data_IF_648953136982
#
_entry.id   IF_648953136982
#
_cell.length_a   1.000
_cell.length_b   1.000
_cell.length_c   1.000
_cell.angle_alpha   90.00
_cell.angle_beta   90.00
_cell.angle_gamma   90.00
#
_symmetry.space_group_name_H-M   'P 1'
#
loop_
_entity.id
_entity.type
_entity.pdbx_description
1 polymer ?
#
# COMPACT_ATOMS: atom_id res chain seq x y z
N UNK A 1 1.67 8.12 -16.25
CA UNK A 1 1.82 6.22 -16.00
C UNK A 1 1.31 5.67 -14.70
N UNK A 2 1.83 6.10 -13.94
CA UNK A 2 1.45 5.54 -12.04
C UNK A 2 0.48 5.83 -12.16
N UNK A 3 -0.51 6.92 -11.64
CA UNK A 3 -2.13 6.75 -11.38
C UNK A 3 -2.70 5.64 -12.74
N UNK A 4 -2.41 5.28 -13.70
CA UNK A 4 -3.26 4.30 -14.36
C UNK A 4 -2.97 2.84 -14.09
N UNK A 5 -1.94 2.80 -13.69
CA UNK A 5 -1.72 1.64 -13.04
C UNK A 5 -2.33 1.17 -11.86
N UNK A 6 -2.32 1.87 -10.92
CA UNK A 6 -3.02 2.35 -9.50
C UNK A 6 -4.26 1.79 -9.59
N UNK A 7 -5.37 2.41 -10.80
CA UNK A 7 -6.41 2.76 -11.64
C UNK A 7 -6.72 1.07 -12.01
N UNK A 8 -6.07 0.34 -12.76
CA UNK A 8 -5.83 -1.08 -13.23
C UNK A 8 -6.31 -1.99 -12.24
N UNK A 9 -5.07 -1.80 -10.98
CA UNK A 9 -5.83 -3.12 -10.35
C UNK A 9 -6.73 -2.70 -9.73
N UNK A 10 -7.09 -1.62 -9.01
CA UNK A 10 -8.46 -0.95 -8.71
C UNK A 10 -9.74 -1.40 -9.32
N UNK A 11 -9.56 -1.39 -10.41
CA UNK A 11 -10.89 -1.50 -11.44
C UNK A 11 -10.96 -3.00 -11.60
N UNK A 12 -9.70 -3.68 -11.59
CA UNK A 12 -9.50 -5.19 -11.48
C UNK A 12 -10.25 -5.62 -10.48
N UNK A 13 -9.96 -5.70 -8.85
CA UNK A 13 -10.54 -6.51 -8.05
C UNK A 13 -11.99 -5.99 -7.91
N UNK A 14 -12.63 -4.86 -8.52
CA UNK A 14 -13.72 -4.12 -8.31
C UNK A 14 -14.24 -4.78 -9.10
N UNK A 15 -13.83 -4.95 -10.66
CA UNK A 15 -14.48 -6.42 -11.63
C UNK A 15 -15.21 -7.46 -11.21
N UNK A 16 -13.95 -8.28 -10.66
CA UNK A 16 -14.02 -8.79 -10.12
C UNK A 16 -14.66 -9.54 -9.18
N UNK A 17 -14.92 -8.80 -7.65
CA UNK A 17 -16.17 -8.60 -6.65
C UNK A 17 -17.52 -8.18 -6.83
N UNK A 18 -17.37 -7.77 -8.03
CA UNK A 18 -18.98 -6.76 -8.66
C UNK A 18 -19.66 -8.46 -9.39
N UNK A 19 -18.51 -9.07 -10.06
CA UNK A 19 -19.12 -9.89 -10.85
C UNK A 19 -19.67 -11.69 -9.87
N UNK A 20 -18.46 -11.74 -9.28
CA UNK A 20 -18.77 -13.36 -8.64
C UNK A 20 -19.35 -12.69 -7.06
N UNK A 21 -19.18 -11.76 -6.37
CA UNK A 21 -20.02 -11.33 -4.90
C UNK A 21 -21.70 -10.97 -5.24
N UNK A 22 -21.68 -10.45 -6.07
CA UNK A 22 -22.85 -9.17 -6.22
C UNK A 22 -22.89 -7.80 -6.05
N UNK A 23 -23.89 -6.93 -6.30
CA UNK A 23 -24.34 -5.50 -6.55
C UNK A 23 -24.07 -5.25 -5.02
N UNK A 24 -24.42 -6.00 -3.62
CA UNK A 24 -24.15 -5.50 -2.90
C UNK A 24 -22.78 -5.36 -1.80
N UNK A 25 -21.47 -6.25 -2.46
CA UNK A 25 -19.96 -6.66 -2.36
C UNK A 25 -19.49 -5.04 -3.22
N UNK A 26 -20.28 -5.12 -4.36
CA UNK A 26 -19.92 -3.78 -5.16
C UNK A 26 -20.26 -2.33 -4.89
N UNK A 27 -21.74 -2.24 -4.27
CA UNK A 27 -21.91 -1.33 -3.52
C UNK A 27 -21.19 -0.58 -2.21
N UNK A 28 -20.48 -1.89 -1.27
CA UNK A 28 -19.89 -1.42 -0.26
C UNK A 28 -18.18 -1.14 -0.37
N UNK A 29 -17.85 -1.43 -1.33
CA UNK A 29 -16.60 -1.09 -2.12
C UNK A 29 -16.66 -0.21 -2.66
N UNK A 30 -17.12 0.26 -3.45
CA UNK A 30 -17.08 1.90 -3.95
C UNK A 30 -17.55 2.97 -2.85
N UNK A 31 -18.68 2.64 -2.21
CA UNK A 31 -18.55 3.48 -0.27
C UNK A 31 -17.58 3.48 0.06
N UNK A 32 -16.61 2.83 -0.19
CA UNK A 32 -15.06 2.77 1.29
C UNK A 32 -14.46 3.04 0.89
N UNK A 33 -14.09 2.99 -1.30
CA UNK A 33 -13.05 3.98 -1.99
C UNK A 33 -12.08 5.26 -1.55
N UNK A 34 -13.24 6.11 -1.22
CA UNK A 34 -13.09 7.25 -0.69
C UNK A 34 -12.20 7.62 0.31
N UNK A 35 -12.38 6.53 1.27
CA UNK A 35 -11.69 6.66 2.63
C UNK A 35 -10.40 5.51 2.60
N UNK A 36 -10.08 5.08 1.53
CA UNK A 36 -8.82 4.32 0.94
C UNK A 36 -8.39 4.83 0.29
N UNK A 37 -8.74 5.74 -0.51
CA UNK A 37 -8.01 6.79 -1.48
C UNK A 37 -7.68 8.18 -0.41
N UNK A 38 -8.12 8.34 0.53
CA UNK A 38 -7.56 9.42 1.37
C UNK A 38 -6.09 8.84 2.46
N UNK A 39 -6.63 7.61 3.16
CA UNK A 39 -5.53 6.40 3.53
C UNK A 39 -4.17 6.73 2.40
N UNK A 40 -4.12 6.29 1.55
CA UNK A 40 -3.10 5.52 0.55
C UNK A 40 -2.66 6.68 0.11
N UNK A 41 -3.56 8.07 -0.05
CA UNK A 41 -2.86 9.31 -0.57
C UNK A 41 -1.41 9.93 0.49
N UNK A 42 -2.15 10.14 1.66
CA UNK A 42 -1.63 10.30 3.13
C UNK A 42 -0.43 9.40 3.28
N UNK A 43 0.02 8.10 3.02
CA UNK A 43 0.88 7.32 3.10
C UNK A 43 1.61 7.76 2.42
N UNK A 44 1.83 7.99 0.91
CA UNK A 44 1.95 7.96 -0.19
C UNK A 44 2.70 9.67 -0.32
N UNK A 45 1.89 10.57 0.51
CA UNK A 45 2.72 11.89 0.90
C UNK A 45 3.46 11.54 1.79
N UNK A 46 3.73 11.79 2.94
CA UNK A 46 4.43 10.79 4.00
C UNK A 46 5.62 10.40 3.33
N UNK A 47 5.62 8.95 3.06
CA UNK A 47 6.84 8.35 2.24
C UNK A 47 7.52 9.48 1.17
N UNK A 48 6.83 9.89 0.29
CA UNK A 48 7.90 10.50 -0.63
C UNK A 48 7.95 11.93 -0.21
N UNK A 49 7.42 12.40 1.22
CA UNK A 49 8.13 13.80 1.53
C UNK A 49 9.67 13.35 1.98
N UNK A 50 9.78 11.91 2.26
CA UNK A 50 11.14 11.16 2.64
C UNK A 50 12.30 11.43 1.68
N UNK A 51 11.38 10.44 0.61
CA UNK A 51 12.24 10.37 -0.45
C UNK A 51 12.73 12.10 -1.30
N UNK A 52 12.33 12.65 -1.04
CA UNK A 52 12.26 13.67 -1.66
C UNK A 52 13.57 14.37 -0.88
N UNK A 53 13.74 14.33 0.74
CA UNK A 53 15.32 15.05 1.22
C UNK A 53 16.29 13.76 1.41
N UNK A 54 16.30 12.20 0.80
CA UNK A 54 16.98 11.57 0.73
C UNK A 54 17.70 12.04 -0.63
N UNK A 55 16.53 11.95 -2.01
CA UNK A 55 17.18 12.73 -2.81
C UNK A 55 18.11 13.69 -3.24
N UNK A 56 18.06 14.82 -2.29
CA UNK A 56 18.82 15.97 -2.24
C UNK A 56 19.57 16.18 -1.47
N UNK A 57 20.09 14.96 -0.15
CA UNK A 57 21.65 14.64 0.28
C UNK A 57 22.17 13.85 -0.63
N UNK A 58 21.53 13.00 -1.39
CA UNK A 58 22.31 12.38 -2.04
C UNK A 58 22.71 12.96 -3.53
N UNK A 59 22.11 13.67 -4.16
CA UNK A 59 22.74 14.74 -4.89
C UNK A 59 23.36 15.59 -4.84
N UNK A 60 23.95 15.99 -3.39
CA UNK A 60 24.51 16.87 -2.92
C UNK A 60 25.96 16.60 -2.22
N UNK A 61 26.05 14.82 -2.80
CA UNK A 61 26.97 14.05 -2.15
C UNK A 61 27.06 14.11 -0.87
N UNK A 62 27.10 14.49 -0.17
CA UNK A 62 27.01 14.47 1.80
C UNK A 62 26.44 13.53 1.95
N UNK A 63 27.66 12.29 2.21
CA UNK A 63 26.91 10.77 2.82
C UNK A 63 26.88 10.77 4.27
N UNK A 64 27.40 11.31 5.03
CA UNK A 64 27.30 11.42 6.28
C UNK A 64 25.44 12.11 6.89
N UNK A 65 25.31 13.30 6.01
CA UNK A 65 24.08 13.60 6.14
C UNK A 65 22.74 12.37 5.53
N UNK A 66 22.97 12.42 4.97
CA UNK A 66 22.35 10.84 3.87
C UNK A 66 22.10 10.30 4.54
N UNK A 67 23.03 9.35 5.49
CA UNK A 67 22.72 7.84 5.94
C UNK A 67 22.21 8.58 7.63
N UNK A 68 22.05 9.95 8.13
CA UNK A 68 21.63 10.17 9.05
C UNK A 68 19.68 10.89 8.50
N UNK A 69 19.90 11.13 7.56
CA UNK A 69 18.22 11.12 6.92
C UNK A 69 17.55 10.20 7.18
N UNK A 70 18.44 8.98 6.44
CA UNK A 70 17.55 7.76 5.91
C UNK A 70 17.01 7.03 6.93
N UNK A 71 18.06 7.31 8.44
CA UNK A 71 17.93 6.74 9.48
C UNK A 71 16.60 7.27 10.11
N UNK A 72 16.65 8.71 9.88
CA UNK A 72 15.23 9.42 11.03
C UNK A 72 14.31 9.42 9.89
N UNK A 73 14.36 9.01 8.85
CA UNK A 73 13.13 9.04 7.92
C UNK A 73 12.30 7.63 7.89
N UNK A 74 13.61 6.65 8.26
CA UNK A 74 12.96 5.17 8.51
C UNK A 74 12.60 4.94 9.78
N UNK A 75 12.62 5.96 10.79
CA UNK A 75 12.19 5.65 12.24
C UNK A 75 11.30 6.39 12.16
N UNK A 76 10.98 7.80 11.84
CA UNK A 76 9.34 7.95 11.53
C UNK A 76 8.40 7.75 10.60
N UNK A 77 8.90 6.64 9.65
CA UNK A 77 7.56 6.03 8.93
C UNK A 77 7.20 5.07 9.90
N UNK A 78 8.48 4.14 10.44
CA UNK A 78 7.88 2.89 11.68
C UNK A 78 6.78 3.47 12.45
N UNK A 79 6.87 4.57 13.15
CA UNK A 79 6.44 5.67 14.16
C UNK A 79 4.82 5.78 13.47
N UNK A 80 5.01 6.18 11.83
CA UNK A 80 4.13 6.69 11.63
C UNK A 80 3.09 5.49 10.81
N UNK A 81 3.75 4.52 10.68
CA UNK A 81 2.94 3.36 10.43
C UNK A 81 2.22 2.77 11.19
N UNK A 82 2.90 2.83 12.65
CA UNK A 82 2.47 1.97 13.96
C UNK A 82 0.93 2.94 14.11
N UNK A 83 1.27 4.39 14.59
CA UNK A 83 -0.28 5.40 14.71
C UNK A 83 -0.89 5.43 13.42
N UNK A 84 -0.67 5.37 12.60
CA UNK A 84 -1.99 5.47 11.92
C UNK A 84 -2.86 3.84 11.37
N UNK A 85 -1.88 2.82 12.03
CA UNK A 85 -2.53 1.46 11.92
C UNK A 85 -3.45 1.88 12.92
N UNK A 86 -3.22 1.87 14.17
CA UNK A 86 -4.16 1.99 15.29
C UNK A 86 -5.37 2.98 15.12
N UNK A 87 -4.82 3.71 14.88
CA UNK A 87 -5.97 5.51 15.05
C UNK A 87 -6.75 5.13 13.72
N UNK A 88 -6.35 4.86 12.58
CA UNK A 88 -7.49 4.32 11.65
C UNK A 88 -8.10 2.90 12.02
N UNK A 89 -7.97 1.87 12.61
CA UNK A 89 -8.59 0.42 12.93
C UNK A 89 -9.25 0.92 14.18
N UNK A 90 -9.16 1.69 15.55
CA UNK A 90 -10.21 2.37 16.15
C UNK A 90 -10.94 3.51 15.65
N UNK A 91 -10.60 4.26 14.93
CA UNK A 91 -11.73 5.03 14.03
C UNK A 91 -12.90 4.57 13.33
N UNK A 92 -12.20 3.63 12.81
CA UNK A 92 -13.22 2.91 11.62
C UNK A 92 -14.91 2.67 11.45
N UNK A 93 -15.23 2.58 12.52
CA UNK A 93 -16.45 2.64 12.86
C UNK A 93 -16.89 3.78 12.89
N UNK A 94 -16.36 4.77 13.22
CA UNK A 94 -16.64 6.13 13.46
C UNK A 94 -16.79 6.76 11.68
N UNK A 95 -15.70 6.31 11.20
CA UNK A 95 -16.07 6.79 9.91
C UNK A 95 -16.98 6.47 8.48
N UNK A 96 -16.93 4.86 9.03
CA UNK A 96 -18.41 4.26 8.24
C UNK A 96 -19.24 5.12 8.91
N UNK A 97 -19.74 5.54 10.07
CA UNK A 97 -20.72 6.21 10.47
C UNK A 97 -21.35 7.53 9.64
N UNK A 98 -20.40 8.40 9.62
CA UNK A 98 -19.80 9.58 9.28
C UNK A 98 -20.11 9.82 7.68
N UNK A 99 -19.35 8.42 6.77
CA UNK A 99 -19.91 8.48 5.40
C UNK A 99 -21.81 8.17 5.29
N UNK A 100 -22.04 7.78 6.55
CA UNK A 100 -23.50 6.80 6.43
C UNK A 100 -24.01 5.79 5.58
N UNK A 101 -22.99 5.14 5.79
CA UNK A 101 -22.96 3.96 4.76
C UNK A 101 -24.47 2.84 5.59
N UNK A 102 -25.18 2.66 4.36
CA UNK A 102 -26.28 2.04 4.91
C UNK A 102 -26.02 0.64 5.34
N UNK A 103 -26.86 0.12 6.78
CA UNK A 103 -27.04 -0.70 7.68
C UNK A 103 -26.59 -2.12 7.27
N UNK A 104 -27.24 -2.51 5.83
CA UNK A 104 -27.28 -3.84 5.56
C UNK A 104 -25.90 -4.18 4.68
N UNK A 105 -25.41 -3.32 4.55
CA UNK A 105 -23.57 -3.45 4.30
C UNK A 105 -22.46 -2.90 4.33
N UNK A 106 -23.04 -2.38 5.27
CA UNK A 106 -22.00 -2.01 6.86
C UNK A 106 -21.06 -3.28 7.38
N UNK A 107 -21.72 -4.57 7.79
CA UNK A 107 -20.48 -5.47 8.29
C UNK A 107 -19.45 -5.51 6.95
N UNK A 108 -19.78 -5.81 6.10
CA UNK A 108 -19.16 -6.30 4.75
C UNK A 108 -17.87 -4.88 4.86
N UNK A 109 -18.56 -3.70 3.97
CA UNK A 109 -17.78 -2.73 3.90
C UNK A 109 -16.25 -2.95 5.52
N UNK A 110 -16.58 -2.74 7.06
CA UNK A 110 -16.23 -3.07 7.70
C UNK A 110 -15.02 -4.29 7.94
N UNK A 111 -15.50 -5.16 7.58
CA UNK A 111 -14.96 -6.63 7.06
C UNK A 111 -13.13 -6.22 6.62
N UNK A 112 -14.01 -5.57 5.43
CA UNK A 112 -12.72 -5.39 4.00
C UNK A 112 -11.71 -4.52 4.77
N UNK A 113 -12.38 -3.31 5.20
CA UNK A 113 -11.61 -2.11 5.47
C UNK A 113 -10.63 -2.75 6.96
N UNK A 114 -11.01 -3.53 7.81
CA UNK A 114 -10.30 -3.77 8.78
C UNK A 114 -8.91 -4.70 7.96
N UNK A 115 -9.24 -5.98 7.39
CA UNK A 115 -8.03 -6.55 6.54
C UNK A 115 -7.02 -5.50 6.23
N UNK A 116 -7.92 -4.32 5.22
CA UNK A 116 -7.09 -4.00 4.34
C UNK A 116 -6.15 -3.44 5.16
N UNK A 117 -6.61 -2.42 6.25
CA UNK A 117 -5.61 -0.78 6.77
C UNK A 117 -5.22 -2.06 7.63
N UNK A 118 -5.24 -2.77 8.61
CA UNK A 118 -4.54 -3.83 8.96
C UNK A 118 -3.22 -4.19 8.20
N UNK A 119 -2.80 -3.55 7.21
CA UNK A 119 -1.93 -4.14 5.78
C UNK A 119 -1.29 -2.62 6.15
N UNK A 120 -1.81 -1.61 6.62
CA UNK A 120 -0.85 -0.57 6.18
C UNK A 120 0.48 -0.43 7.11
N UNK A 121 0.88 -1.31 7.55
CA UNK A 121 2.99 -1.25 7.86
C UNK A 121 3.33 -1.56 6.71
N UNK A 122 2.40 -2.65 6.21
CA UNK A 122 3.05 -3.29 4.65
C UNK A 122 3.13 -2.17 3.84
N UNK A 123 1.82 -1.63 3.47
CA UNK A 123 2.13 -1.08 2.67
C UNK A 123 2.76 0.77 2.58
N UNK A 124 2.95 1.03 3.82
CA UNK A 124 3.63 1.76 4.06
C UNK A 124 5.03 1.30 3.98
N UNK A 125 5.98 0.47 4.29
CA UNK A 125 7.19 -0.38 3.57
C UNK A 125 7.47 -0.85 2.39
N UNK A 126 6.46 -0.52 1.64
CA UNK A 126 7.03 -0.74 -0.11
C UNK A 126 6.69 0.61 -0.54
N UNK A 127 5.70 1.71 -0.03
CA UNK A 127 5.68 3.02 -0.41
C UNK A 127 7.14 3.64 0.21
N UNK A 128 7.75 3.38 1.06
CA UNK A 128 8.87 3.76 1.63
C UNK A 128 10.09 3.75 0.75
N UNK A 129 10.34 1.89 0.76
CA UNK A 129 11.59 1.68 -0.03
C UNK A 129 11.30 1.80 -1.14
N UNK A 130 10.09 1.87 -2.30
CA UNK A 130 9.96 2.26 -3.10
C UNK A 130 10.32 3.95 -3.28
N UNK A 131 10.09 4.38 -2.47
CA UNK A 131 10.65 5.86 -2.49
C UNK A 131 12.05 6.14 -2.23
N UNK A 132 12.76 5.34 -1.81
CA UNK A 132 14.37 5.11 -1.49
C UNK A 132 14.66 5.28 -2.95
N UNK A 133 14.27 3.75 -3.54
CA UNK A 133 14.52 3.66 -5.07
C UNK A 133 14.95 4.42 -5.85
N UNK A 134 14.07 5.47 -5.53
CA UNK A 134 13.27 6.76 -6.58
C UNK A 134 14.97 7.53 -6.38
N UNK A 135 15.06 7.82 -5.05
CA UNK A 135 16.06 8.65 -4.28
C UNK A 135 17.23 8.56 -4.91
N UNK A 136 17.55 6.91 -5.17
CA UNK A 136 18.97 6.95 -5.53
C UNK A 136 18.72 6.53 -7.35
N UNK A 137 17.91 6.97 -8.16
CA UNK A 137 17.65 6.69 -9.53
C UNK A 137 16.65 5.64 -9.61
N UNK A 138 16.64 4.71 -8.92
CA UNK A 138 16.46 3.84 -9.82
C UNK A 138 14.68 3.73 -9.79
N UNK A 139 14.12 4.19 -10.98
CA UNK A 139 12.59 4.01 -10.93
C UNK A 139 12.46 3.04 -11.50
N UNK A 140 13.02 1.90 -12.25
CA UNK A 140 12.64 0.75 -12.71
C UNK A 140 12.20 -0.69 -11.72
N UNK A 141 12.96 -0.46 -10.74
CA UNK A 141 12.40 -1.57 -9.79
C UNK A 141 10.72 -1.37 -9.43
N UNK A 142 10.73 -0.16 -8.51
CA UNK A 142 9.75 0.05 -7.91
C UNK A 142 8.23 -0.09 -9.02
N UNK A 143 8.67 -0.26 -10.05
CA UNK A 143 7.57 -0.27 -11.46
C UNK A 143 7.37 -1.94 -11.30
N UNK A 144 8.38 -2.23 -11.78
CA UNK A 144 8.65 -3.70 -11.79
C UNK A 144 7.93 -4.91 -10.70
N UNK A 145 7.62 -3.90 -9.37
CA UNK A 145 7.25 -4.63 -7.93
C UNK A 145 6.14 -4.20 -8.59
N UNK A 146 5.69 -3.85 -9.10
CA UNK A 146 3.77 -2.51 -8.64
C UNK A 146 2.97 -3.84 -9.97
N UNK A 147 4.23 -3.99 -11.16
CA UNK A 147 3.55 -5.15 -11.75
C UNK A 147 3.37 -6.65 -11.00
N UNK A 148 4.06 -6.84 -11.10
CA UNK A 148 4.50 -7.88 -10.08
C UNK A 148 3.25 -8.66 -9.00
N UNK A 149 3.20 -7.03 -8.26
CA UNK A 149 1.96 -7.18 -7.54
C UNK A 149 0.97 -7.20 -7.79
N UNK A 150 0.65 -6.37 -8.81
CA UNK A 150 -1.13 -6.41 -9.49
C UNK A 150 -1.26 -8.13 -10.05
N UNK A 151 -0.14 -8.85 -10.59
CA UNK A 151 -0.49 -9.78 -11.06
C UNK A 151 -1.03 -11.02 -10.07
N UNK A 152 0.11 -10.80 -8.78
CA UNK A 152 -0.39 -11.38 -7.94
C UNK A 152 -1.68 -11.31 -6.87
N UNK A 153 -1.72 -10.12 -6.89
CA UNK A 153 -3.14 -9.82 -6.72
C UNK A 153 -4.36 -10.12 -7.51
N UNK A 154 -4.28 -10.17 -8.75
CA UNK A 154 -5.45 -10.65 -9.03
C UNK A 154 -5.34 -12.21 -8.97
N UNK A 155 -4.67 -12.79 -9.71
CA UNK A 155 -4.44 -14.11 -9.33
C UNK A 155 -4.66 -14.69 -7.92
N UNK A 156 -4.92 -13.98 -6.84
CA UNK A 156 -4.62 -14.38 -5.17
C UNK A 156 -6.51 -14.24 -5.20
N UNK A 157 -6.74 -13.17 -5.64
CA UNK A 157 -8.48 -12.24 -5.57
C UNK A 157 -9.29 -13.60 -6.96
N UNK A 158 -8.76 -13.85 -7.07
CA UNK A 158 -10.01 -15.25 -7.68
C UNK A 158 -9.55 -16.72 -6.99
N UNK A 159 -8.63 -16.97 -6.53
CA UNK A 159 -8.61 -17.90 -5.59
C UNK A 159 -9.37 -17.55 -4.25
N UNK A 160 -8.95 -16.40 -3.27
CA UNK A 160 -9.46 -16.37 -2.62
C UNK A 160 -11.22 -16.08 -2.48
N UNK A 161 -11.68 -15.54 -3.42
CA UNK A 161 -12.80 -15.62 -3.83
C UNK A 161 -13.77 -16.87 -3.96
N UNK A 162 -12.84 -17.18 -5.12
CA UNK A 162 -13.35 -18.53 -6.16
C UNK A 162 -13.51 -19.86 -5.55
N UNK A 163 -11.97 -19.97 -4.81
CA UNK A 163 -11.96 -21.31 -4.12
C UNK A 163 -12.68 -21.73 -2.47
N UNK A 164 -11.80 -20.43 -2.18
CA UNK A 164 -12.04 -20.73 -0.64
C UNK A 164 -13.30 -19.64 -0.39
N UNK A 165 -13.62 -18.98 -1.70
CA UNK A 165 -15.29 -18.18 -0.90
C UNK A 165 -15.30 -17.27 0.40
N UNK A 166 -14.25 -16.42 0.46
CA UNK A 166 -13.58 -15.33 1.09
C UNK A 166 -14.48 -14.34 1.44
N UNK A 167 -14.67 -13.97 0.61
CA UNK A 167 -15.30 -12.61 -0.05
C UNK A 167 -14.53 -11.77 -0.28
N UNK A 168 -15.28 -10.06 0.64
CA UNK A 168 -14.48 -9.30 0.35
C UNK A 168 -13.16 -9.25 1.12
N UNK A 169 -13.04 -10.28 2.43
CA UNK A 169 -12.52 -10.30 3.07
C UNK A 169 -11.28 -10.97 2.18
N UNK A 170 -11.11 -11.62 1.78
CA UNK A 170 -10.38 -12.48 0.34
C UNK A 170 -9.79 -11.40 -0.44
N UNK A 171 -10.70 -10.72 -1.07
CA UNK A 171 -9.87 -9.56 -1.96
C UNK A 171 -8.66 -8.56 -1.34
N UNK A 172 -9.25 -8.09 -0.05
CA UNK A 172 -8.40 -7.07 1.27
C UNK A 172 -6.84 -7.98 1.55
N UNK A 173 -7.43 -9.14 1.91
CA UNK A 173 -5.88 -9.87 2.19
C UNK A 173 -4.72 -10.32 0.97
N UNK A 174 -5.81 -10.70 -0.45
CA UNK A 174 -4.92 -10.60 -1.95
C UNK A 174 -4.15 -9.42 -1.95
N UNK A 175 -4.84 -8.37 -1.75
CA UNK A 175 -4.16 -7.08 -1.51
C UNK A 175 -2.91 -6.69 -0.79
N UNK A 176 -3.21 -7.45 0.25
CA UNK A 176 -1.98 -7.15 1.53
C UNK A 176 -0.87 -7.91 1.42
N UNK A 177 -1.10 -9.48 0.29
CA UNK A 177 -0.10 -10.28 0.52
C UNK A 177 0.78 -9.84 -0.86
N UNK A 178 0.22 -9.25 -1.76
CA UNK A 178 0.67 -8.14 -2.94
C UNK A 178 1.50 -7.13 -2.49
N UNK A 179 1.01 -6.55 -1.61
CA UNK A 179 1.84 -5.48 -1.09
C UNK A 179 3.57 -5.91 -0.35
N UNK A 180 3.35 -6.78 0.63
CA UNK A 180 4.12 -7.58 1.18
C UNK A 180 5.07 -8.32 0.02
N UNK A 181 4.54 -8.94 -0.76
CA UNK A 181 5.54 -9.08 -2.13
C UNK A 181 6.43 -8.40 -2.56
N UNK A 182 5.85 -6.85 -3.05
CA UNK A 182 6.67 -5.92 -3.51
C UNK A 182 7.35 -5.21 -2.60
N UNK A 183 7.43 -5.43 -1.59
CA UNK A 183 8.31 -4.24 -0.11
C UNK A 183 9.28 -5.67 -0.40
N UNK A 184 9.20 -6.81 0.07
CA UNK A 184 10.14 -7.87 0.24
C UNK A 184 11.35 -7.83 -0.98
N UNK A 185 10.31 -7.70 -2.18
CA UNK A 185 11.54 -7.35 -3.81
C UNK A 185 12.28 -6.33 -3.91
N UNK A 186 11.46 -4.50 -3.13
CA UNK A 186 12.01 -3.81 -3.41
C UNK A 186 12.93 -3.29 -2.08
N UNK A 187 13.01 -3.94 -0.88
CA UNK A 187 13.70 -4.25 0.39
C UNK A 187 15.06 -5.16 -0.44
N UNK A 188 14.87 -6.18 -1.06
CA UNK A 188 15.71 -7.03 -1.59
C UNK A 188 16.54 -6.29 -2.39
N UNK A 189 16.20 -5.74 -3.60
CA UNK A 189 17.07 -4.89 -4.32
C UNK A 189 17.49 -3.59 -3.77
N UNK A 190 17.02 -2.82 -2.50
CA UNK A 190 17.48 -1.84 -1.85
C UNK A 190 18.83 -2.10 -0.81
N UNK A 191 18.93 -3.45 -0.49
CA UNK A 191 20.12 -3.66 0.18
C UNK A 191 20.95 -4.26 -0.83
N UNK A 192 21.06 -4.63 -1.92
CA UNK A 192 21.86 -5.19 -2.94
C UNK A 192 22.55 -3.87 -2.83
N UNK A 193 21.98 -2.75 -3.46
CA UNK A 193 22.67 -1.54 -4.15
C UNK A 193 23.37 -0.71 -2.74
N UNK A 194 23.26 -0.95 -1.01
CA UNK A 194 23.91 -0.83 -0.07
C UNK A 194 25.10 -1.58 -0.34
N UNK A 195 24.81 -2.64 -0.66
CA UNK A 195 25.97 -3.86 -0.50
C UNK A 195 27.58 -3.91 -1.59
N UNK A 196 26.63 -3.27 -2.77
CA UNK A 196 27.53 -3.01 -3.75
C UNK A 196 28.15 -1.43 -4.10
N UNK A 197 28.02 -0.84 -3.27
CA UNK A 197 28.20 0.78 -3.09
C UNK A 197 28.88 0.75 -1.72
N UNK A 198 30.07 0.06 -0.82
CA UNK A 198 30.63 0.12 -0.20
C UNK A 198 31.81 1.48 -0.03
N UNK A 199 31.77 2.54 0.03
CA UNK A 199 32.03 3.86 -0.05
C UNK A 199 33.01 3.72 -1.58
N UNK A 200 32.80 4.48 -2.38
CA UNK A 200 33.58 5.49 -3.43
C UNK A 200 33.27 7.10 -2.85
#
# INVERSE_FOLDING_TARGET
RRQRQMCIRDRADTAIVGKILGVDALAALGTVESINWLVLGTIQGITQGFGILVSQQFGAKKEEALQETIFHASFLAVVAAILFTVGILIGLPGLVGILQVPVDIRPICLDYLYVLFGGIPLMMLYNFTAAMLRAFGDSKTPLTACVIAALFNIALDLYFILELGWGVKGAALATVIAQTLASAYCLWKLSLIHISEPTR
#
